data_IF_081904301406
#
_entry.id   IF_081904301406
#
_cell.length_a   1.000
_cell.length_b   1.000
_cell.length_c   1.000
_cell.angle_alpha   90.00
_cell.angle_beta   90.00
_cell.angle_gamma   90.00
#
_symmetry.space_group_name_H-M   'P 1'
#
loop_
_entity.id
_entity.type
_entity.pdbx_description
1 polymer ?
#
# COMPACT_ATOMS: atom_id res chain seq x y z
N UNK A 1 -5.60 -15.52 10.77
CA UNK A 1 -4.65 -14.69 11.85
C UNK A 1 -3.01 -14.58 11.13
N UNK A 2 -2.14 -14.01 11.38
CA UNK A 2 -1.23 -14.00 10.35
C UNK A 2 0.52 -14.11 11.82
N UNK A 3 1.32 -14.65 11.18
CA UNK A 3 2.23 -14.73 11.69
C UNK A 3 3.27 -13.68 11.09
N UNK A 4 3.76 -12.66 11.74
CA UNK A 4 4.86 -11.49 11.27
C UNK A 4 6.17 -11.05 11.77
N UNK A 5 6.77 -10.85 11.12
CA UNK A 5 8.18 -10.24 12.18
C UNK A 5 7.60 -9.14 13.13
N UNK A 6 8.10 -9.24 14.74
CA UNK A 6 7.88 -8.16 15.19
C UNK A 6 8.78 -6.72 15.06
N UNK A 7 9.56 -6.56 14.18
CA UNK A 7 10.27 -5.05 13.46
C UNK A 7 9.40 -5.62 12.20
N UNK A 8 7.79 -5.98 11.73
CA UNK A 8 7.17 -5.58 10.55
C UNK A 8 6.70 -4.22 10.57
N UNK A 9 6.91 -3.93 9.80
CA UNK A 9 6.96 -4.01 8.56
C UNK A 9 8.57 -3.69 8.13
N UNK A 10 9.84 -3.22 8.24
CA UNK A 10 11.00 -3.05 8.09
C UNK A 10 11.73 -4.66 8.46
N UNK A 11 11.24 -5.47 8.67
CA UNK A 11 11.48 -7.49 8.65
C UNK A 11 10.50 -7.87 8.21
N UNK A 12 10.55 -8.66 7.28
CA UNK A 12 9.81 -9.20 6.24
C UNK A 12 10.18 -11.03 6.98
N UNK A 13 9.07 -11.68 6.82
CA UNK A 13 9.70 -13.44 6.80
C UNK A 13 10.04 -13.86 5.08
N UNK A 14 11.27 -14.23 4.85
CA UNK A 14 11.17 -15.04 3.86
C UNK A 14 10.98 -16.33 3.23
N UNK A 15 10.81 -16.27 2.12
CA UNK A 15 10.15 -17.83 1.53
C UNK A 15 10.60 -18.89 2.53
N UNK A 16 11.93 -18.81 2.94
CA UNK A 16 13.01 -19.74 3.41
C UNK A 16 12.32 -20.10 4.91
N UNK A 17 12.22 -18.71 5.78
CA UNK A 17 11.59 -18.53 7.28
C UNK A 17 10.62 -18.95 6.98
N UNK A 18 9.52 -18.75 6.42
CA UNK A 18 8.06 -19.16 5.72
C UNK A 18 8.11 -20.96 5.63
N UNK A 19 8.81 -21.34 5.37
CA UNK A 19 9.36 -22.92 4.83
C UNK A 19 9.59 -23.44 6.16
N UNK A 20 10.56 -22.57 7.18
CA UNK A 20 11.07 -23.64 8.04
C UNK A 20 10.25 -23.27 9.02
N UNK A 21 9.16 -21.63 9.17
CA UNK A 21 7.88 -22.38 10.29
C UNK A 21 7.12 -22.87 9.68
N UNK A 22 6.38 -23.60 8.74
CA UNK A 22 5.78 -24.19 8.25
C UNK A 22 6.27 -26.01 8.78
N UNK A 23 7.43 -26.28 8.56
CA UNK A 23 8.17 -27.48 9.09
C UNK A 23 7.73 -27.43 10.26
N UNK A 24 8.16 -26.90 11.43
CA UNK A 24 8.28 -26.80 12.73
C UNK A 24 6.80 -27.01 12.94
N UNK A 25 5.99 -25.82 12.54
CA UNK A 25 4.22 -26.01 13.24
C UNK A 25 3.76 -27.45 13.02
N UNK A 26 4.29 -28.21 11.98
CA UNK A 26 3.83 -29.73 11.82
C UNK A 26 4.22 -30.32 11.87
N UNK A 27 5.93 -30.16 12.41
CA UNK A 27 6.68 -31.39 13.95
C UNK A 27 5.65 -30.69 15.26
N UNK A 28 5.32 -29.85 15.39
CA UNK A 28 4.21 -29.07 17.04
C UNK A 28 3.26 -29.81 16.83
N UNK A 29 2.22 -29.79 15.50
CA UNK A 29 0.88 -30.69 15.55
C UNK A 29 1.15 -32.07 15.83
N UNK A 30 2.08 -32.68 15.10
CA UNK A 30 2.47 -34.20 15.34
C UNK A 30 2.77 -34.47 16.70
N UNK A 31 3.90 -33.55 17.67
CA UNK A 31 4.19 -33.70 19.12
C UNK A 31 2.84 -33.71 19.94
N UNK A 32 1.72 -32.83 19.64
CA UNK A 32 0.41 -32.57 20.60
C UNK A 32 -0.49 -33.89 19.55
N UNK A 33 -0.64 -34.85 18.93
CA UNK A 33 -1.54 -35.57 18.15
C UNK A 33 -1.66 -36.49 19.56
N UNK A 34 -0.37 -36.26 20.56
CA UNK A 34 -0.38 -37.27 21.38
C UNK A 34 -0.80 -37.18 23.13
N UNK A 35 -1.59 -35.71 22.99
CA UNK A 35 -1.91 -34.68 23.67
C UNK A 35 -3.70 -34.61 23.64
N UNK A 36 -3.94 -34.27 24.42
CA UNK A 36 -5.60 -34.14 24.39
C UNK A 36 -6.10 -33.16 23.61
N UNK A 37 -5.38 -32.30 23.10
CA UNK A 37 -5.61 -31.25 22.09
C UNK A 37 -5.07 -31.68 20.54
N UNK A 38 -5.92 -31.93 19.92
CA UNK A 38 -5.39 -32.40 18.29
C UNK A 38 -5.53 -31.39 17.34
N UNK A 39 -4.14 -29.91 17.19
CA UNK A 39 -5.12 -29.00 16.81
C UNK A 39 -5.09 -28.81 14.77
N UNK A 40 -6.05 -28.18 15.02
CA UNK A 40 -6.85 -27.94 13.04
C UNK A 40 -6.71 -27.10 12.28
N UNK A 41 -5.55 -26.85 11.31
CA UNK A 41 -5.47 -25.59 10.42
C UNK A 41 -6.06 -25.78 9.16
N UNK A 42 -7.12 -25.24 8.81
CA UNK A 42 -7.88 -25.19 7.51
C UNK A 42 -6.82 -24.42 6.31
N UNK A 43 -5.56 -24.05 6.44
CA UNK A 43 -4.95 -23.54 5.65
C UNK A 43 -3.65 -22.86 6.34
N UNK A 44 -2.05 -22.90 5.96
CA UNK A 44 -1.19 -21.85 5.81
C UNK A 44 -0.46 -21.83 4.47
N UNK A 45 -0.33 -20.13 4.46
CA UNK A 45 -0.20 -19.83 2.93
C UNK A 45 1.05 -18.23 3.62
N UNK A 46 2.17 -18.86 2.51
CA UNK A 46 3.05 -16.99 2.81
C UNK A 46 2.22 -15.89 1.88
N UNK A 47 2.06 -14.87 2.08
CA UNK A 47 1.27 -13.56 1.58
C UNK A 47 2.19 -12.47 1.85
N UNK A 48 3.39 -12.09 1.40
CA UNK A 48 4.11 -10.78 1.22
C UNK A 48 4.81 -11.04 2.45
N UNK A 49 4.98 -10.66 3.36
CA UNK A 49 6.28 -10.45 4.28
C UNK A 49 5.17 -11.12 5.95
N UNK A 50 4.11 -11.80 5.60
CA UNK A 50 3.55 -12.86 6.66
C UNK A 50 3.12 -14.02 6.17
N UNK A 51 2.98 -14.59 6.84
CA UNK A 51 2.95 -16.17 7.24
C UNK A 51 0.99 -16.41 7.51
N UNK A 52 0.05 -16.53 6.79
CA UNK A 52 -1.23 -16.16 6.75
C UNK A 52 -1.61 -17.74 6.79
N UNK A 53 -2.26 -17.66 8.40
CA UNK A 53 -2.95 -19.24 8.93
C UNK A 53 -4.47 -18.78 9.42
N UNK A 54 -4.73 -20.37 9.22
CA UNK A 54 -6.10 -20.63 9.18
C UNK A 54 -6.67 -21.52 10.20
N UNK A 55 -7.01 -21.27 11.18
CA UNK A 55 -7.18 -22.46 12.17
C UNK A 55 -8.85 -22.44 12.15
N UNK A 56 -9.17 -23.92 12.78
CA UNK A 56 -10.82 -24.49 12.40
C UNK A 56 -11.29 -24.29 13.60
N UNK A 57 -10.66 -23.95 14.88
CA UNK A 57 -11.36 -23.87 16.12
C UNK A 57 -10.50 -22.36 17.32
N UNK A 58 -11.14 -21.72 17.66
CA UNK A 58 -10.31 -21.32 19.12
C UNK A 58 -9.81 -22.02 20.09
N UNK A 59 -9.32 -23.01 20.14
CA UNK A 59 -8.82 -23.91 20.97
C UNK A 59 -7.06 -23.97 20.19
N UNK A 60 -7.56 -23.88 18.88
CA UNK A 60 -5.97 -24.13 18.09
C UNK A 60 -5.57 -22.85 17.60
N UNK A 61 -6.48 -21.89 17.93
CA UNK A 61 -5.59 -20.71 17.77
C UNK A 61 -4.82 -20.12 19.31
N UNK A 62 -5.01 -20.76 20.38
CA UNK A 62 -4.52 -20.40 21.77
C UNK A 62 -3.92 -21.24 21.80
N UNK A 63 -3.63 -22.47 20.95
CA UNK A 63 -2.61 -23.60 21.24
C UNK A 63 -1.51 -22.59 20.27
N UNK A 64 -1.51 -22.75 18.81
CA UNK A 64 -0.71 -21.76 17.76
C UNK A 64 -0.17 -20.82 18.93
N UNK A 65 -0.99 -19.64 19.67
CA UNK A 65 -0.52 -18.41 19.91
C UNK A 65 0.73 -18.64 21.33
N UNK A 66 0.02 -19.92 21.90
CA UNK A 66 1.13 -20.82 23.23
C UNK A 66 2.45 -20.91 22.79
N UNK A 67 2.43 -22.17 21.42
CA UNK A 67 3.68 -22.91 21.10
C UNK A 67 4.48 -21.43 20.07
N UNK A 68 4.10 -20.94 19.72
CA UNK A 68 4.55 -19.38 19.10
C UNK A 68 5.34 -18.57 20.27
N UNK A 69 4.96 -18.44 21.35
CA UNK A 69 5.33 -17.96 22.53
C UNK A 69 6.55 -18.60 23.05
N UNK A 70 6.37 -19.89 22.94
CA UNK A 70 7.36 -20.89 24.06
C UNK A 70 8.53 -21.32 22.94
N UNK A 71 7.97 -21.84 21.92
CA UNK A 71 9.21 -22.61 21.12
C UNK A 71 9.39 -22.34 19.95
N UNK A 72 9.30 -21.03 19.22
CA UNK A 72 9.02 -20.94 18.19
C UNK A 72 10.97 -20.51 17.66
N UNK A 73 11.13 -21.24 16.80
CA UNK A 73 12.46 -21.58 16.07
C UNK A 73 13.84 -20.30 15.70
N UNK A 74 12.74 -19.02 15.88
CA UNK A 74 13.44 -18.20 15.61
C UNK A 74 14.34 -17.13 16.76
N UNK A 75 15.71 -17.66 17.32
CA UNK A 75 16.75 -16.21 17.90
C UNK A 75 16.63 -15.08 16.24
N UNK A 76 16.55 -14.12 16.82
CA UNK A 76 16.02 -13.39 18.56
C UNK A 76 14.68 -13.16 18.29
N UNK A 77 13.52 -13.71 18.71
CA UNK A 77 12.44 -13.54 19.50
C UNK A 77 11.22 -12.63 18.51
N UNK A 78 11.78 -12.80 16.69
CA UNK A 78 11.05 -12.04 15.91
C UNK A 78 9.63 -12.29 15.55
N UNK A 79 9.18 -13.15 16.18
CA UNK A 79 7.77 -13.23 15.66
C UNK A 79 6.58 -13.35 16.27
N UNK A 80 5.55 -12.59 15.94
CA UNK A 80 4.38 -12.08 16.86
C UNK A 80 2.69 -12.74 15.78
N UNK A 81 2.15 -13.30 16.48
CA UNK A 81 0.40 -13.63 15.96
C UNK A 81 -0.23 -12.32 16.10
N UNK A 82 -1.05 -11.99 14.98
CA UNK A 82 -1.51 -10.55 14.90
C UNK A 82 -3.11 -11.33 13.65
N UNK A 83 -3.74 -10.52 14.08
CA UNK A 83 -5.20 -10.51 13.35
C UNK A 83 -4.87 -10.35 11.65
N UNK A 84 -5.34 -11.37 10.91
CA UNK A 84 -4.94 -10.97 9.63
C UNK A 84 -5.77 -9.42 8.95
N UNK A 85 -6.53 -8.87 10.02
CA UNK A 85 -7.21 -7.18 9.67
C UNK A 85 -6.31 -6.08 10.09
N UNK A 86 -5.16 -6.55 10.90
CA UNK A 86 -4.24 -5.38 11.40
C UNK A 86 -3.22 -5.90 10.42
N UNK A 87 -2.89 -6.88 9.48
CA UNK A 87 -1.63 -6.49 8.55
C UNK A 87 -2.14 -5.29 7.62
N UNK A 88 -1.37 -4.50 7.93
CA UNK A 88 -1.08 -3.17 6.88
C UNK A 88 -1.21 -3.69 5.26
N UNK A 89 -2.43 -3.23 5.07
CA UNK A 89 -2.72 -3.65 3.81
C UNK A 89 -1.56 -2.86 2.43
N UNK A 90 -1.17 -3.59 1.44
CA UNK A 90 -0.15 -3.03 0.81
C UNK A 90 -0.66 -2.33 0.19
N UNK A 91 -0.11 -1.09 -0.48
CA UNK A 91 -0.81 -0.13 -1.22
C UNK A 91 -0.83 -0.76 -2.44
N UNK A 92 -1.53 0.07 -3.45
CA UNK A 92 -1.59 -0.49 -4.63
C UNK A 92 -1.29 0.47 -5.66
N UNK A 93 -0.40 1.00 -6.36
CA UNK A 93 -0.44 2.52 -6.84
C UNK A 93 -0.44 1.99 -8.46
N UNK A 94 -0.58 2.92 -9.54
CA UNK A 94 -0.56 3.30 -11.00
C UNK A 94 0.28 4.23 -11.11
N UNK A 95 1.27 3.98 -12.03
CA UNK A 95 2.17 4.69 -13.07
C UNK A 95 2.28 4.48 -14.17
N UNK A 96 2.22 5.60 -15.17
CA UNK A 96 2.86 5.60 -16.22
C UNK A 96 4.24 6.08 -16.96
N UNK A 97 4.73 4.76 -17.33
CA UNK A 97 6.05 5.20 -18.00
C UNK A 97 6.43 5.47 -19.33
N UNK A 98 6.35 6.29 -19.64
CA UNK A 98 6.83 6.73 -21.01
C UNK A 98 7.92 6.09 -21.53
N UNK A 99 7.58 5.66 -22.84
CA UNK A 99 8.79 5.69 -24.15
C UNK A 99 8.87 4.51 -24.33
N UNK A 100 9.32 3.17 -24.85
CA UNK A 100 9.29 2.04 -24.99
C UNK A 100 9.16 0.75 -23.93
N UNK A 101 8.19 -0.04 -23.82
CA UNK A 101 8.12 -1.01 -23.11
C UNK A 101 9.29 -1.96 -22.21
N UNK A 102 9.73 -1.56 -21.13
CA UNK A 102 10.32 -1.65 -20.68
C UNK A 102 10.09 -3.20 -19.07
N UNK A 103 11.10 -3.77 -19.12
CA UNK A 103 11.01 -4.52 -18.04
C UNK A 103 10.79 -3.89 -16.53
N UNK A 104 9.73 -4.18 -15.56
CA UNK A 104 9.60 -3.70 -14.57
C UNK A 104 10.68 -3.67 -13.37
N UNK A 105 11.49 -4.88 -13.74
CA UNK A 105 12.15 -5.07 -12.49
C UNK A 105 13.75 -3.99 -13.02
N UNK A 106 13.54 -3.91 -14.20
CA UNK A 106 15.06 -2.83 -14.65
C UNK A 106 14.10 -1.37 -14.26
N UNK A 107 13.05 -0.85 -14.44
CA UNK A 107 12.34 0.52 -13.79
C UNK A 107 12.90 0.62 -12.58
N UNK A 108 12.16 -0.43 -11.91
CA UNK A 108 12.55 -0.38 -10.02
C UNK A 108 14.07 0.01 -10.27
N UNK A 109 14.82 -0.91 -10.34
CA UNK A 109 16.41 -0.69 -10.50
C UNK A 109 16.92 0.81 -10.68
N UNK A 110 16.73 1.29 -11.97
CA UNK A 110 16.70 3.00 -12.01
C UNK A 110 15.89 4.04 -10.83
N UNK A 111 14.73 3.90 -10.66
CA UNK A 111 14.34 5.02 -9.56
C UNK A 111 14.90 4.50 -8.51
N UNK A 112 14.95 3.34 -7.56
CA UNK A 112 15.93 3.17 -6.49
C UNK A 112 17.49 3.68 -6.58
N UNK A 113 18.51 3.44 -8.01
CA UNK A 113 19.63 4.27 -8.02
C UNK A 113 19.62 5.63 -8.26
N UNK A 114 18.56 6.21 -8.72
CA UNK A 114 17.88 8.05 -8.75
C UNK A 114 17.65 8.74 -7.76
N UNK A 115 16.61 7.72 -7.02
CA UNK A 115 16.18 8.56 -5.60
C UNK A 115 16.64 8.02 -4.25
N UNK A 116 17.79 8.22 -4.19
CA UNK A 116 18.37 7.52 -2.51
C UNK A 116 18.03 8.31 -1.27
N UNK A 117 17.46 7.67 -0.78
CA UNK A 117 17.51 6.32 0.22
C UNK A 117 16.29 5.56 -0.37
N UNK A 118 15.69 5.59 -1.55
CA UNK A 118 14.18 4.74 -1.78
C UNK A 118 14.51 3.62 -2.05
N UNK A 119 14.28 2.52 -1.10
CA UNK A 119 14.33 1.27 -1.45
C UNK A 119 12.94 0.60 -2.42
N UNK A 120 13.26 -0.14 -3.71
CA UNK A 120 12.43 -0.64 -4.27
C UNK A 120 12.04 -2.40 -4.93
N UNK A 121 12.78 -2.77 -3.80
CA UNK A 121 13.03 -4.46 -3.66
C UNK A 121 11.69 -4.93 -3.61
N UNK A 122 11.17 -4.51 -2.15
CA UNK A 122 10.11 -5.15 -2.20
C UNK A 122 8.86 -4.47 -3.24
N UNK A 123 8.90 -4.03 -4.32
CA UNK A 123 7.86 -3.53 -4.84
C UNK A 123 7.52 -4.64 -6.02
N UNK A 124 6.20 -5.14 -6.26
CA UNK A 124 5.61 -6.27 -6.93
C UNK A 124 4.66 -5.51 -8.34
N UNK A 125 5.34 -6.10 -9.40
CA UNK A 125 4.56 -5.82 -10.93
C UNK A 125 3.20 -6.56 -10.54
N UNK A 126 1.85 -6.56 -10.63
CA UNK A 126 0.57 -7.07 -10.32
C UNK A 126 0.13 -6.77 -11.67
N UNK A 127 0.17 -5.73 -12.51
CA UNK A 127 -0.11 -5.61 -14.28
C UNK A 127 0.45 -4.87 -14.45
N UNK A 128 0.57 -4.78 -15.91
CA UNK A 128 1.73 -4.23 -17.28
C UNK A 128 1.26 -4.42 -17.95
N UNK A 129 0.70 -2.86 -18.84
CA UNK A 129 -0.12 -2.94 -20.06
C UNK A 129 0.53 -1.80 -20.62
N UNK A 130 0.94 -2.29 -22.26
CA UNK A 130 1.54 -1.50 -23.49
C UNK A 130 0.28 -0.66 -24.03
N UNK A 131 0.72 0.64 -23.89
CA UNK A 131 0.01 1.65 -24.40
C UNK A 131 0.86 2.59 -25.36
N UNK A 132 0.03 3.26 -26.32
CA UNK A 132 0.88 4.34 -27.48
C UNK A 132 1.44 4.92 -27.18
N UNK A 133 1.91 5.61 -26.06
CA UNK A 133 3.13 6.16 -25.44
C UNK A 133 4.21 5.86 -24.36
N UNK A 134 4.16 4.66 -24.13
CA UNK A 134 4.51 4.21 -22.78
C UNK A 134 3.56 2.69 -22.34
N UNK A 135 4.09 2.48 -21.30
CA UNK A 135 3.24 1.41 -20.59
C UNK A 135 3.22 1.64 -19.16
N UNK A 136 1.57 1.28 -18.87
CA UNK A 136 1.03 1.61 -17.11
C UNK A 136 1.16 0.52 -16.60
N UNK A 137 1.64 0.31 -16.13
CA UNK A 137 2.50 -0.45 -14.61
C UNK A 137 1.42 -0.28 -13.22
N UNK A 138 0.46 -1.34 -13.01
CA UNK A 138 0.10 -1.64 -11.26
C UNK A 138 1.26 -2.31 -10.95
N UNK A 139 1.55 -1.60 -9.70
CA UNK A 139 2.11 -2.14 -8.66
C UNK A 139 1.80 -2.38 -7.29
N UNK A 140 2.36 -3.02 -6.29
CA UNK A 140 1.84 -3.18 -5.02
C UNK A 140 2.88 -3.28 -4.43
N UNK A 141 3.26 -2.33 -3.21
CA UNK A 141 3.88 -2.08 -2.31
C UNK A 141 4.22 -1.73 -0.90
N UNK A 142 4.77 -2.10 0.13
CA UNK A 142 4.66 -1.65 1.64
C UNK A 142 3.91 -0.10 1.89
N UNK A 143 3.41 -0.20 2.82
CA UNK A 143 2.86 1.28 3.31
C UNK A 143 4.60 2.11 3.67
N UNK A 144 5.36 1.68 4.35
CA UNK A 144 6.09 2.17 4.34
C UNK A 144 7.08 2.76 3.11
N UNK A 145 7.11 1.58 2.30
CA UNK A 145 7.51 2.39 0.84
C UNK A 145 7.41 3.22 0.45
N UNK A 146 5.66 3.32 0.36
CA UNK A 146 4.94 4.27 -0.22
C UNK A 146 4.86 5.81 0.59
N UNK A 147 4.93 6.17 1.25
CA UNK A 147 5.31 6.94 2.70
C UNK A 147 7.03 7.21 1.91
N UNK A 148 7.69 6.52 2.15
CA UNK A 148 8.98 6.75 2.35
C UNK A 148 9.31 7.81 0.18
N UNK A 149 8.49 6.80 -0.75
CA UNK A 149 8.28 7.64 -1.85
C UNK A 149 7.69 8.91 -1.84
N UNK A 150 6.78 9.31 -0.79
CA UNK A 150 6.19 10.74 -1.01
C UNK A 150 7.57 11.67 -0.25
N UNK A 151 7.89 10.84 0.73
CA UNK A 151 8.55 12.02 1.53
C UNK A 151 10.04 12.26 0.69
N UNK A 152 10.09 11.66 -0.12
CA UNK A 152 11.33 11.50 -0.48
C UNK A 152 11.48 12.55 -1.81
N UNK A 153 10.44 12.16 -2.44
CA UNK A 153 10.02 12.13 -4.15
C UNK A 153 8.53 12.77 -4.45
N UNK A 154 7.60 12.92 -3.37
CA UNK A 154 6.50 13.35 -3.77
C UNK A 154 5.87 13.12 -4.64
N UNK A 155 5.77 11.12 -4.22
CA UNK A 155 5.02 10.46 -5.31
C UNK A 155 5.55 10.86 -6.48
N UNK A 156 6.64 11.68 -7.05
CA UNK A 156 6.99 11.47 -8.19
C UNK A 156 8.48 11.37 -8.44
N UNK A 157 8.87 10.47 -8.58
CA UNK A 157 10.59 9.68 -8.48
C UNK A 157 11.07 10.18 -9.98
N UNK A 158 12.24 10.79 -9.95
CA UNK A 158 13.12 10.82 -11.18
C UNK A 158 13.18 9.48 -11.58
N UNK A 159 13.08 9.67 -13.25
CA UNK A 159 13.45 7.90 -13.78
C UNK A 159 13.43 8.33 -15.10
N UNK A 160 14.74 7.73 -15.85
CA UNK A 160 15.84 8.12 -17.17
C UNK A 160 15.53 9.76 -16.86
N UNK A 161 15.03 10.54 -18.33
CA UNK A 161 15.34 12.25 -18.22
C UNK A 161 14.35 12.60 -17.56
N UNK A 162 13.71 12.30 -16.86
CA UNK A 162 12.35 12.79 -16.24
C UNK A 162 12.10 12.37 -14.57
N UNK A 163 10.65 12.83 -14.83
CA UNK A 163 9.75 12.28 -13.40
C UNK A 163 8.39 11.43 -13.51
N UNK A 164 8.16 10.46 -13.41
CA UNK A 164 6.76 9.54 -13.27
C UNK A 164 6.03 10.17 -12.09
N UNK A 165 4.72 9.69 -12.18
CA UNK A 165 3.70 10.36 -11.57
C UNK A 165 2.91 9.14 -10.49
N UNK A 166 3.44 8.35 -9.22
CA UNK A 166 2.31 7.24 -8.64
C UNK A 166 1.43 7.64 -7.89
N UNK A 167 -0.04 7.31 -8.70
CA UNK A 167 -0.84 7.47 -8.65
C UNK A 167 -1.52 6.25 -7.20
N UNK A 168 -2.14 6.22 -6.35
CA UNK A 168 -2.92 5.27 -4.80
C UNK A 168 -4.04 4.69 -6.14
N UNK A 169 -3.96 3.21 -6.04
CA UNK A 169 -5.52 2.42 -6.33
C UNK A 169 -6.17 2.55 -4.87
N UNK A 170 -7.41 3.49 -4.58
CA UNK A 170 -8.26 3.58 -3.84
C UNK A 170 -9.26 2.54 -4.66
N UNK A 171 -9.37 1.28 -3.61
CA UNK A 171 -10.85 0.38 -4.08
C UNK A 171 -11.56 1.37 -3.36
N UNK A 172 -12.84 1.49 -4.92
CA UNK A 172 -14.39 2.20 -4.35
C UNK A 172 -14.43 1.13 -3.35
N UNK A 173 -15.05 2.01 -1.86
CA UNK A 173 -15.74 1.30 -1.32
C UNK A 173 -15.06 1.28 0.38
N UNK A 174 -13.92 2.09 0.40
CA UNK A 174 -13.62 1.92 1.72
C UNK A 174 -13.28 3.44 1.88
N UNK A 175 -13.88 3.71 3.51
CA UNK A 175 -13.85 5.39 3.51
C UNK A 175 -12.51 5.69 4.09
N UNK A 176 -12.17 7.16 3.59
CA UNK A 176 -10.74 7.45 4.63
C UNK A 176 -10.83 7.54 5.89
N UNK A 177 -10.00 6.39 6.51
CA UNK A 177 -9.32 6.42 7.74
C UNK A 177 -8.84 7.49 8.22
N UNK A 178 -9.69 8.23 9.19
CA UNK A 178 -9.08 9.69 9.88
C UNK A 178 -7.63 9.65 9.99
N UNK A 179 -6.99 10.61 9.05
CA UNK A 179 -5.59 11.47 10.27
C UNK A 179 -5.98 11.86 11.42
N UNK A 180 -5.01 11.83 12.32
CA UNK A 180 -5.59 12.44 13.90
C UNK A 180 -4.74 13.57 13.24
N UNK A 181 -5.92 14.69 13.06
CA UNK A 181 -5.18 16.46 13.14
C UNK A 181 -5.34 16.68 14.38
N UNK A 182 -4.48 16.32 15.20
CA UNK A 182 -3.66 17.32 15.87
C UNK A 182 -3.49 18.89 16.02
N UNK A 183 -4.46 19.75 15.76
CA UNK A 183 -4.54 21.25 15.97
C UNK A 183 -4.52 21.44 17.23
N UNK A 184 -3.64 22.64 18.34
CA UNK A 184 -3.31 23.05 19.36
C UNK A 184 -4.67 24.01 18.87
N UNK A 185 -5.26 23.41 20.36
CA UNK A 185 -6.20 24.91 20.52
C UNK A 185 -5.57 26.31 20.82
N UNK A 186 -5.35 27.56 20.19
CA UNK A 186 -5.87 28.42 21.00
C UNK A 186 -6.58 29.06 20.81
N UNK A 187 -7.42 29.17 21.81
CA UNK A 187 -8.95 30.08 22.09
C UNK A 187 -8.52 31.29 21.84
N UNK A 188 -9.74 31.94 20.73
CA UNK A 188 -9.89 33.55 20.48
C UNK A 188 -11.45 32.64 20.50
N UNK A 189 -12.07 34.21 21.52
CA UNK A 189 -13.43 34.03 21.52
C UNK A 189 -14.48 35.35 20.33
N UNK A 190 -15.68 35.46 20.15
CA UNK A 190 -16.50 36.57 19.79
C UNK A 190 -16.72 36.86 18.71
N UNK A 191 -17.57 36.88 17.91
CA UNK A 191 -19.29 37.96 18.17
C UNK A 191 -19.71 37.43 17.10
N UNK A 192 -21.22 36.52 17.27
CA UNK A 192 -21.93 36.50 16.11
C UNK A 192 -22.67 37.46 15.62
N UNK A 193 -23.07 38.12 14.55
CA UNK A 193 -23.79 39.01 13.98
C UNK A 193 -23.80 38.49 12.71
N UNK A 194 -25.40 38.21 12.70
CA UNK A 194 -26.04 37.80 11.64
C UNK A 194 -27.14 39.21 10.92
N UNK A 195 -27.29 39.41 9.79
CA UNK A 195 -28.53 40.44 8.96
C UNK A 195 -28.63 39.68 7.48
N UNK A 196 -29.57 39.28 7.21
CA UNK A 196 -29.82 39.08 6.12
C UNK A 196 -30.62 40.22 5.55
N UNK A 197 -30.79 39.64 4.33
CA UNK A 197 -31.51 41.07 3.42
C UNK A 197 -31.41 41.99 2.64
N UNK A 198 -31.29 42.37 1.30
CA UNK A 198 -32.39 41.94 0.33
C UNK A 198 -32.23 41.56 -1.23
N UNK A 199 -32.81 41.43 -2.21
CA UNK A 199 -32.87 41.49 -3.67
C UNK A 199 -32.46 43.14 -3.82
N UNK A 200 -31.56 42.78 -5.47
CA UNK A 200 -32.11 43.35 -6.32
C UNK A 200 -31.49 42.82 -7.75
N UNK A 201 -32.47 42.67 -8.49
CA UNK A 201 -32.20 42.36 -9.87
C UNK A 201 -32.19 43.09 -10.68
N UNK A 202 -30.91 43.43 -12.20
CA UNK A 202 -30.97 43.83 -13.26
C UNK A 202 -30.64 43.22 -14.46
N UNK A 203 -31.05 43.12 -15.19
CA UNK A 203 -30.82 42.26 -16.36
C UNK A 203 -30.15 44.01 -17.06
N UNK A 204 -28.94 43.77 -18.20
CA UNK A 204 -28.92 44.39 -19.75
C UNK A 204 -28.03 43.27 -20.23
N UNK A 205 -28.64 42.17 -21.17
CA UNK A 205 -28.39 42.42 -22.40
C UNK A 205 -27.02 43.11 -23.14
N UNK A 206 -26.51 43.00 -24.09
CA UNK A 206 -25.91 42.74 -25.51
C UNK A 206 -25.10 42.23 -26.03
N UNK A 207 -25.24 42.32 -27.34
CA UNK A 207 -25.26 41.07 -27.89
C UNK A 207 -23.98 41.51 -29.10
N UNK A 208 -23.41 40.44 -29.74
CA UNK A 208 -22.71 40.01 -31.06
C UNK A 208 -20.94 40.20 -30.62
N UNK A 209 -20.26 40.37 -31.79
CA UNK A 209 -20.11 39.28 -33.05
C UNK A 209 -18.99 38.72 -33.06
N UNK A 210 -19.00 37.35 -33.70
CA UNK A 210 -17.38 37.37 -34.24
C UNK A 210 -17.57 37.79 -35.87
N UNK A 211 -16.12 38.13 -36.04
CA UNK A 211 -16.32 37.70 -37.29
C UNK A 211 -14.57 36.57 -37.47
N UNK A 212 -14.85 35.77 -38.60
CA UNK A 212 -13.39 34.96 -39.35
C UNK A 212 -13.55 35.65 -40.35
N UNK A 213 -11.71 36.35 -41.08
CA UNK A 213 -11.97 36.10 -42.38
C UNK A 213 -10.61 35.54 -42.62
N UNK A 214 -10.67 34.70 -44.41
CA UNK A 214 -9.75 33.83 -45.00
C UNK A 214 -9.24 34.79 -46.15
N UNK A 215 -8.42 34.49 -46.29
CA UNK A 215 -7.78 34.53 -47.62
C UNK A 215 -5.91 34.72 -47.69
N UNK A 216 -5.39 33.31 -48.18
CA UNK A 216 -4.98 32.87 -49.62
C UNK A 216 -4.48 33.49 -49.92
N UNK A 217 -2.62 33.11 -51.19
CA UNK A 217 -2.07 33.72 -51.87
C UNK A 217 -0.44 33.29 -52.18
N UNK A 218 -0.31 31.92 -53.21
CA UNK A 218 0.10 31.39 -53.69
C UNK A 218 1.12 32.74 -54.68
N UNK A 219 2.58 32.73 -55.13
CA UNK A 219 3.30 31.16 -55.91
C UNK A 219 3.50 30.33 -55.47
#
# INVERSE_FOLDING_TARGET
>A
MAIINTAHPEQIITEEQAQTLKEWLLQKVKEAESEELSPRFLECRLRGSALLISCYDQATRDWLERRLREDAPTEPSGLRLIEAKDLTQPIKAMVFIPGPVTDPKKIWRRIALRNKPLNTEGWQTISQKEEPKGQLLVIRMEKTSWDKLGEVAQYRPFLNFGRVEFKPLIKKGEPPEKVPTTMGIVATTATTTTLATDMTMEVEDEQGASPKVREEGQP
#
